data_IF_246206159353
#
_entry.id   IF_246206159353
#
_cell.length_a   1.000
_cell.length_b   1.000
_cell.length_c   1.000
_cell.angle_alpha   90.00
_cell.angle_beta   90.00
_cell.angle_gamma   90.00
#
_symmetry.space_group_name_H-M   'P 1'
#
loop_
_entity.id
_entity.type
_entity.pdbx_description
1 polymer ?
#
# COMPACT_ATOMS: atom_id res chain seq x y z
N UNK A 1 -19.06 31.13 52.48
CA UNK A 1 -18.10 31.37 50.87
C UNK A 1 -16.79 31.18 50.74
N UNK A 2 -16.43 30.86 51.37
CA UNK A 2 -14.56 30.69 51.54
C UNK A 2 -14.78 28.79 51.01
N UNK A 3 -15.22 28.19 51.78
CA UNK A 3 -15.49 27.07 51.35
C UNK A 3 -15.86 26.65 49.77
N UNK A 4 -17.32 26.71 49.75
CA UNK A 4 -17.65 26.75 48.55
C UNK A 4 -16.47 27.23 47.02
N UNK A 5 -16.07 28.67 47.38
CA UNK A 5 -15.07 28.58 46.24
C UNK A 5 -13.94 27.44 46.44
N UNK A 6 -13.06 27.15 47.71
CA UNK A 6 -12.39 26.52 47.44
C UNK A 6 -12.88 24.67 46.80
N UNK A 7 -13.94 24.68 47.11
CA UNK A 7 -15.05 23.15 46.39
C UNK A 7 -15.04 23.57 44.82
N UNK A 8 -15.40 24.70 44.72
CA UNK A 8 -15.34 24.90 43.12
C UNK A 8 -14.23 24.78 42.45
N UNK A 9 -13.12 25.54 42.87
CA UNK A 9 -11.76 25.32 42.65
C UNK A 9 -11.45 24.05 42.16
N UNK A 10 -11.89 23.18 43.25
CA UNK A 10 -11.19 21.32 43.02
C UNK A 10 -11.91 20.98 42.06
N UNK A 11 -12.90 21.38 41.85
CA UNK A 11 -14.56 20.50 40.89
C UNK A 11 -13.76 21.01 39.38
N UNK A 12 -13.26 22.50 39.44
CA UNK A 12 -12.57 22.67 37.88
C UNK A 12 -11.39 22.32 37.81
N UNK A 13 -10.60 21.94 38.78
CA UNK A 13 -9.31 21.65 38.66
C UNK A 13 -9.69 19.80 38.06
N UNK A 14 -10.08 18.95 38.88
CA UNK A 14 -10.67 17.91 38.31
C UNK A 14 -11.27 18.15 37.02
N UNK A 15 -12.07 18.82 36.75
CA UNK A 15 -12.53 18.57 35.07
C UNK A 15 -11.33 18.72 34.10
N UNK A 16 -10.56 20.36 34.19
CA UNK A 16 -9.48 20.02 33.81
C UNK A 16 -8.15 18.87 33.43
N UNK A 17 -8.01 18.17 34.85
CA UNK A 17 -6.94 17.50 34.21
C UNK A 17 -8.15 15.93 33.35
N UNK A 18 -9.43 16.21 33.87
CA UNK A 18 -10.09 14.66 33.33
C UNK A 18 -10.21 15.42 31.61
N UNK A 19 -10.19 16.22 31.09
CA UNK A 19 -10.34 17.09 30.15
C UNK A 19 -8.51 16.96 29.38
N UNK A 20 -7.85 17.25 30.14
CA UNK A 20 -6.38 17.29 29.81
C UNK A 20 -5.65 15.21 28.96
N UNK A 21 -6.49 14.84 30.15
CA UNK A 21 -5.78 13.53 29.60
C UNK A 21 -7.41 13.10 28.56
N UNK A 22 -7.97 12.84 28.30
CA UNK A 22 -9.11 12.56 27.15
C UNK A 22 -8.17 13.53 25.76
N UNK A 23 -7.69 14.36 26.13
CA UNK A 23 -6.85 15.18 24.81
C UNK A 23 -5.73 14.41 24.25
N UNK A 24 -4.89 14.06 25.51
CA UNK A 24 -4.16 13.51 25.06
C UNK A 24 -4.57 11.95 24.40
N UNK A 25 -5.00 11.01 24.46
CA UNK A 25 -5.94 9.73 24.17
C UNK A 25 -6.20 10.20 22.90
N UNK A 26 -7.11 11.49 22.92
CA UNK A 26 -7.01 11.57 21.25
C UNK A 26 -5.93 11.79 20.32
N UNK A 27 -4.79 12.72 20.40
CA UNK A 27 -3.68 12.77 20.17
C UNK A 27 -3.21 11.69 19.49
N UNK A 28 -2.93 10.69 20.96
CA UNK A 28 -2.05 9.27 20.50
C UNK A 28 -3.14 8.33 19.29
N UNK A 29 -4.58 8.76 19.28
CA UNK A 29 -5.11 8.06 18.36
C UNK A 29 -5.00 8.57 16.88
N UNK A 30 -4.85 9.42 16.66
CA UNK A 30 -4.69 10.46 15.38
C UNK A 30 -2.99 10.15 14.86
N UNK A 31 -2.37 10.23 15.86
CA UNK A 31 -0.72 10.29 15.22
C UNK A 31 -0.80 8.46 14.81
N UNK A 32 -1.61 7.54 15.66
CA UNK A 32 -1.82 5.71 15.11
C UNK A 32 -2.29 6.07 13.94
N UNK A 33 -3.60 6.78 13.46
CA UNK A 33 -4.00 6.34 12.21
C UNK A 33 -3.49 7.04 11.49
N UNK A 34 -2.87 8.42 11.54
CA UNK A 34 -1.99 9.07 10.32
C UNK A 34 -1.00 8.17 10.14
N UNK A 35 -0.10 7.17 10.56
CA UNK A 35 0.64 6.29 10.75
C UNK A 35 0.26 4.81 9.85
N UNK A 36 -0.64 4.67 9.99
CA UNK A 36 -1.75 3.92 9.42
C UNK A 36 -1.71 4.04 7.65
N UNK A 37 -2.56 5.30 7.99
CA UNK A 37 -2.66 5.47 6.41
C UNK A 37 -1.82 6.18 5.57
N UNK A 38 -0.45 6.17 6.19
CA UNK A 38 1.05 6.59 5.42
C UNK A 38 0.96 5.04 4.93
N UNK A 39 1.36 4.53 5.97
CA UNK A 39 1.95 2.55 5.72
C UNK A 39 0.85 2.18 4.22
N UNK A 40 -0.35 2.40 4.42
CA UNK A 40 -1.13 1.72 3.75
C UNK A 40 -1.14 2.41 2.33
N UNK A 41 -0.78 3.53 2.31
CA UNK A 41 -1.11 5.16 1.19
C UNK A 41 0.01 4.40 0.21
N UNK A 42 1.50 4.32 0.82
CA UNK A 42 2.89 4.00 0.29
C UNK A 42 3.07 2.28 -0.62
N UNK A 43 2.00 1.80 0.15
CA UNK A 43 1.74 0.19 -0.80
C UNK A 43 0.66 0.46 -2.11
N UNK A 44 0.00 0.89 -2.03
CA UNK A 44 -1.24 1.52 -2.62
C UNK A 44 -0.25 2.15 -3.54
N UNK A 45 0.42 2.80 -3.51
CA UNK A 45 0.89 4.12 -4.67
C UNK A 45 1.81 3.43 -5.69
N UNK A 46 2.32 2.64 -4.96
CA UNK A 46 3.66 2.12 -5.68
C UNK A 46 3.43 0.65 -6.14
N UNK A 47 2.52 0.07 -5.62
CA UNK A 47 1.20 -0.91 -6.22
C UNK A 47 0.93 -0.71 -7.61
N UNK A 48 -0.04 0.97 -7.81
CA UNK A 48 -0.82 1.23 -8.86
C UNK A 48 0.40 1.97 -9.66
N UNK A 49 1.61 2.74 -9.34
CA UNK A 49 2.53 3.05 -10.16
C UNK A 49 3.24 1.55 -11.07
N UNK A 50 3.42 0.52 -10.40
CA UNK A 50 4.03 -0.91 -11.15
C UNK A 50 3.09 -1.56 -11.85
N UNK A 51 1.55 -0.83 -11.51
CA UNK A 51 0.82 -2.03 -12.36
C UNK A 51 0.34 -1.30 -13.66
N UNK A 52 0.22 0.42 -13.38
CA UNK A 52 0.09 1.47 -14.58
C UNK A 52 1.60 1.30 -15.91
N UNK A 53 2.54 1.23 -15.01
CA UNK A 53 4.15 1.21 -16.34
C UNK A 53 3.70 -0.25 -17.05
N UNK A 54 3.25 -1.24 -16.43
CA UNK A 54 3.12 -2.80 -17.01
C UNK A 54 2.50 -2.43 -17.93
N UNK A 55 1.20 -2.03 -17.97
CA UNK A 55 -0.20 -1.99 -18.65
C UNK A 55 0.51 -0.54 -20.00
N UNK A 56 1.02 0.06 -19.74
CA UNK A 56 1.81 0.87 -19.97
C UNK A 56 2.91 0.08 -21.45
N UNK A 57 3.93 -0.15 -20.82
CA UNK A 57 4.98 -1.31 -21.62
C UNK A 57 4.38 -2.37 -22.47
N UNK A 58 3.67 -3.06 -21.91
CA UNK A 58 2.93 -3.95 -22.98
C UNK A 58 1.91 -3.56 -24.22
N UNK A 59 1.39 -2.30 -24.02
CA UNK A 59 0.80 -1.61 -25.28
C UNK A 59 1.39 -1.28 -25.80
N UNK A 60 2.93 -0.42 -25.58
CA UNK A 60 3.84 0.13 -26.72
C UNK A 60 4.51 -1.10 -27.41
N UNK A 61 4.73 -2.10 -26.91
CA UNK A 61 5.64 -3.31 -27.33
C UNK A 61 4.60 -3.91 -28.58
N UNK A 62 3.25 -4.54 -28.38
CA UNK A 62 2.12 -4.77 -28.87
C UNK A 62 1.94 -3.69 -30.44
N UNK A 63 2.24 -2.31 -30.06
CA UNK A 63 2.07 -1.48 -31.12
C UNK A 63 3.30 -1.35 -32.22
N UNK A 64 4.56 -2.17 -31.56
CA UNK A 64 5.58 -2.62 -32.49
C UNK A 64 6.62 -0.72 -31.95
N UNK A 65 7.12 -0.47 -30.75
CA UNK A 65 7.26 0.21 -29.99
C UNK A 65 7.93 -0.29 -29.17
N UNK A 66 9.19 -0.94 -29.38
CA UNK A 66 9.86 -1.52 -28.29
C UNK A 66 10.20 -0.66 -27.37
N UNK A 67 10.18 -0.54 -25.67
CA UNK A 67 10.03 0.39 -24.76
C UNK A 67 11.52 0.21 -23.58
N UNK A 68 12.63 -0.34 -23.92
CA UNK A 68 14.03 -0.61 -23.20
C UNK A 68 14.24 0.04 -21.91
N UNK A 69 13.77 1.56 -22.06
CA UNK A 69 13.85 2.92 -21.09
C UNK A 69 12.95 2.19 -20.12
N UNK A 70 11.52 1.94 -20.48
CA UNK A 70 10.17 1.49 -19.50
C UNK A 70 10.55 0.33 -18.71
N UNK A 71 11.51 -0.83 -19.62
CA UNK A 71 11.71 -1.93 -18.41
C UNK A 71 13.14 -1.85 -17.14
N UNK A 72 13.87 -0.78 -18.12
CA UNK A 72 14.61 -0.29 -17.11
C UNK A 72 14.32 0.64 -15.62
N UNK A 73 13.42 1.31 -15.86
CA UNK A 73 12.26 2.27 -15.22
C UNK A 73 11.76 1.27 -14.02
N UNK A 74 10.95 0.20 -14.46
CA UNK A 74 9.89 -1.06 -13.43
C UNK A 74 11.02 -1.94 -13.04
N UNK A 75 12.01 -2.01 -13.69
CA UNK A 75 13.03 -2.97 -12.64
C UNK A 75 13.57 -1.77 -11.68
N UNK A 76 13.73 -0.63 -11.61
CA UNK A 76 14.05 0.00 -10.51
C UNK A 76 12.83 0.27 -9.69
N UNK A 77 11.57 0.89 -9.85
CA UNK A 77 10.02 0.52 -9.10
C UNK A 77 10.03 -0.73 -8.47
N UNK A 78 10.34 -1.72 -9.06
CA UNK A 78 10.20 -3.54 -8.00
C UNK A 78 11.72 -3.39 -6.85
N UNK A 79 12.66 -3.12 -7.57
CA UNK A 79 13.83 -3.50 -6.60
C UNK A 79 13.38 -2.50 -5.50
N UNK A 80 13.07 -0.59 -5.28
CA UNK A 80 12.50 0.25 -4.54
C UNK A 80 11.34 -0.21 -3.62
N UNK A 81 10.23 -1.13 -4.43
CA UNK A 81 9.43 -1.53 -3.69
C UNK A 81 9.80 -2.84 -2.81
N UNK A 82 10.63 -3.93 -3.37
CA UNK A 82 11.52 -5.24 -2.31
C UNK A 82 12.06 -4.36 -1.34
N UNK A 83 13.09 -3.10 -1.35
CA UNK A 83 13.42 -2.18 -0.40
C UNK A 83 12.61 -1.69 0.83
N UNK A 84 11.30 -1.30 0.07
CA UNK A 84 10.72 -0.50 0.95
C UNK A 84 10.00 -1.51 1.62
N UNK A 85 9.49 -2.71 1.20
CA UNK A 85 9.05 -3.88 1.86
C UNK A 85 9.76 -4.08 3.27
N UNK A 86 10.78 -4.48 2.79
CA UNK A 86 11.58 -5.05 4.06
C UNK A 86 12.08 -3.79 4.84
N UNK A 87 11.84 -2.33 4.11
CA UNK A 87 12.12 -1.24 5.44
C UNK A 87 11.36 -1.13 6.39
N UNK A 88 9.95 -1.12 5.65
CA UNK A 88 8.99 -0.53 6.73
C UNK A 88 8.09 -1.74 6.94
N UNK A 89 9.00 -3.24 7.11
CA UNK A 89 8.23 -4.44 7.63
C UNK A 89 6.84 -4.82 7.19
N UNK A 90 6.21 -4.45 5.91
CA UNK A 90 4.78 -4.90 5.18
C UNK A 90 4.55 -5.96 6.02
N UNK A 91 5.22 -6.89 6.16
CA UNK A 91 5.10 -8.30 6.88
C UNK A 91 4.33 -8.40 7.94
N UNK A 92 4.23 -7.37 9.07
CA UNK A 92 3.36 -6.95 10.23
C UNK A 92 1.92 -7.06 10.05
N UNK A 93 1.61 -6.42 9.00
CA UNK A 93 0.45 -5.91 8.65
C UNK A 93 -0.66 -6.40 7.96
N UNK A 94 0.31 -7.12 6.97
CA UNK A 94 -0.73 -7.87 5.86
C UNK A 94 -1.08 -9.50 6.52
N UNK A 95 -2.21 -10.36 5.62
CA UNK A 95 -2.15 -11.05 6.42
C UNK A 95 -1.71 -12.13 5.48
N UNK A 96 -1.24 -13.65 5.34
CA UNK A 96 -0.41 -14.16 4.93
C UNK A 96 -1.05 -14.23 3.39
N UNK A 97 -2.33 -14.03 2.99
CA UNK A 97 -2.23 -14.59 1.42
C UNK A 97 -1.80 -13.21 0.39
N UNK A 98 -1.91 -12.34 0.94
CA UNK A 98 -1.40 -11.13 0.79
C UNK A 98 -0.06 -10.84 0.60
N UNK A 99 0.79 -11.24 1.54
CA UNK A 99 2.02 -11.30 1.60
C UNK A 99 2.78 -12.24 0.74
N UNK A 100 1.95 -13.42 0.62
CA UNK A 100 2.66 -14.44 -0.44
C UNK A 100 2.38 -13.38 -1.84
N UNK A 101 1.51 -13.19 -2.16
CA UNK A 101 1.10 -12.02 -3.23
C UNK A 101 2.19 -11.05 -3.28
N UNK A 102 2.80 -10.12 -2.29
CA UNK A 102 3.60 -9.18 -2.50
C UNK A 102 5.38 -10.03 -3.11
N UNK A 103 5.36 -11.03 -1.73
CA UNK A 103 6.25 -11.86 -2.76
C UNK A 103 6.51 -12.40 -3.87
N UNK A 104 5.24 -12.76 -4.43
CA UNK A 104 5.36 -13.14 -6.14
C UNK A 104 5.41 -12.14 -7.48
N UNK A 105 5.58 -10.82 -6.78
CA UNK A 105 5.63 -9.70 -7.87
C UNK A 105 7.00 -9.20 -8.97
N UNK A 106 8.55 -9.90 -7.90
CA UNK A 106 9.12 -9.62 -8.46
C UNK A 106 9.31 -10.91 -9.80
N UNK A 107 9.01 -12.12 -9.71
CA UNK A 107 9.11 -13.42 -10.03
C UNK A 107 7.99 -13.45 -11.91
N UNK A 108 7.27 -12.64 -11.32
CA UNK A 108 6.07 -12.01 -11.86
C UNK A 108 6.51 -11.36 -12.83
N UNK A 109 7.48 -10.46 -12.66
CA UNK A 109 7.76 -9.38 -13.28
C UNK A 109 8.69 -10.22 -14.30
N UNK A 110 10.39 -10.96 -13.83
CA UNK A 110 10.96 -11.55 -14.59
C UNK A 110 10.31 -12.44 -15.73
N UNK A 111 9.09 -13.11 -15.58
CA UNK A 111 8.29 -13.83 -16.50
C UNK A 111 7.88 -12.82 -17.52
N UNK A 112 6.98 -11.51 -17.02
CA UNK A 112 6.34 -10.98 -18.29
C UNK A 112 7.40 -10.67 -18.97
N UNK A 113 9.05 -10.06 -17.86
CA UNK A 113 10.14 -9.48 -18.88
C UNK A 113 10.73 -10.86 -20.27
N UNK A 114 10.83 -11.70 -19.82
CA UNK A 114 11.15 -13.06 -20.48
C UNK A 114 9.84 -13.10 -21.58
N UNK A 115 8.63 -12.92 -21.61
CA UNK A 115 7.74 -13.03 -22.49
C UNK A 115 7.38 -12.04 -23.68
N UNK A 116 8.20 -11.10 -22.89
CA UNK A 116 8.21 -9.75 -23.91
C UNK A 116 9.41 -9.54 -24.70
N UNK A 117 10.74 -10.25 -24.65
CA UNK A 117 11.43 -10.45 -25.25
C UNK A 117 10.99 -11.80 -26.44
N UNK A 118 10.00 -13.00 -25.93
CA UNK A 118 10.12 -14.00 -26.76
C UNK A 118 9.00 -13.44 -27.78
N UNK A 119 8.23 -12.35 -27.57
CA UNK A 119 7.06 -11.46 -27.92
C UNK A 119 8.12 -10.92 -29.43
N UNK A 120 9.04 -10.05 -29.10
CA UNK A 120 10.43 -9.78 -29.87
C UNK A 120 10.44 -10.30 -30.88
N UNK A 121 10.96 -11.47 -29.99
CA UNK A 121 11.89 -12.28 -30.87
C UNK A 121 11.05 -13.18 -32.28
N UNK A 122 9.30 -13.32 -32.16
CA UNK A 122 7.91 -14.04 -32.59
C UNK A 122 6.80 -13.38 -32.20
N UNK A 123 6.38 -12.47 -32.91
CA UNK A 123 5.21 -11.82 -32.89
C UNK A 123 3.51 -12.96 -32.47
N UNK A 124 4.24 -13.99 -32.94
CA UNK A 124 2.89 -15.10 -32.55
C UNK A 124 3.08 -15.49 -30.87
N UNK A 125 3.90 -14.96 -30.03
CA UNK A 125 3.81 -15.48 -29.03
C UNK A 125 3.32 -14.05 -28.00
N UNK A 126 2.18 -13.01 -29.19
CA UNK A 126 1.09 -11.96 -28.31
C UNK A 126 0.65 -12.84 -26.84
N UNK A 127 -0.11 -13.99 -27.14
CA UNK A 127 -1.12 -14.22 -26.40
C UNK A 127 -0.68 -14.60 -25.24
N UNK A 128 1.07 -15.20 -24.80
CA UNK A 128 1.46 -15.32 -23.51
C UNK A 128 1.99 -14.26 -22.58
N UNK A 129 2.69 -13.46 -23.41
CA UNK A 129 2.49 -12.11 -22.80
C UNK A 129 1.60 -11.70 -22.23
N UNK A 130 0.23 -11.46 -23.28
CA UNK A 130 -1.19 -10.61 -22.61
C UNK A 130 -1.70 -11.80 -21.52
N UNK A 131 -1.85 -13.02 -21.41
CA UNK A 131 -1.97 -13.72 -20.13
C UNK A 131 -0.79 -13.42 -19.13
N UNK A 132 0.42 -13.32 -19.55
CA UNK A 132 1.31 -12.95 -18.06
C UNK A 132 0.75 -11.03 -17.71
N UNK A 133 0.93 -10.51 -18.45
CA UNK A 133 0.14 -8.71 -17.87
C UNK A 133 -0.85 -8.98 -17.39
N UNK A 134 -1.83 -9.81 -17.53
CA UNK A 134 -2.95 -9.76 -17.22
C UNK A 134 -2.96 -10.36 -15.37
N UNK A 135 -2.42 -11.32 -15.30
CA UNK A 135 -1.79 -12.46 -14.47
C UNK A 135 -1.01 -11.18 -13.19
N UNK A 136 -0.34 -10.42 -13.75
CA UNK A 136 0.27 -9.34 -12.92
C UNK A 136 -0.57 -8.45 -12.50
N UNK A 137 -1.59 -7.98 -13.30
CA UNK A 137 -2.27 -7.46 -13.13
C UNK A 137 -3.51 -7.34 -11.95
N UNK A 138 -4.03 -8.53 -11.86
CA UNK A 138 -4.73 -8.80 -11.20
C UNK A 138 -3.81 -9.55 -9.45
N UNK A 139 -2.84 -9.84 -10.15
CA UNK A 139 -2.60 -9.62 -8.36
C UNK A 139 -1.88 -8.36 -7.72
N UNK A 140 -1.65 -7.40 -8.35
CA UNK A 140 -1.29 -5.94 -8.18
C UNK A 140 -2.79 -5.59 -8.03
N UNK A 141 -3.89 -6.01 -7.95
CA UNK A 141 -5.04 -5.49 -7.93
C UNK A 141 -5.35 -6.16 -6.79
N UNK A 142 -5.10 -7.50 -6.42
CA UNK A 142 -5.86 -8.48 -5.06
C UNK A 142 -4.92 -7.71 -3.94
N UNK A 143 -3.62 -7.44 -4.02
CA UNK A 143 -2.97 -6.43 -3.02
C UNK A 143 -3.47 -5.15 -2.87
N UNK A 144 -3.87 -4.40 -3.25
CA UNK A 144 -4.10 -3.53 -3.40
C UNK A 144 -5.54 -3.11 -2.40
N UNK A 145 -6.09 -3.95 -2.84
CA UNK A 145 -7.62 -4.43 -2.75
C UNK A 145 -7.63 -4.91 -0.64
N UNK A 146 -6.62 -5.82 -0.66
CA UNK A 146 -6.11 -6.43 0.89
C UNK A 146 -5.93 -4.93 1.36
N UNK A 147 -5.11 -4.32 1.10
CA UNK A 147 -4.42 -3.20 1.59
C UNK A 147 -5.69 -2.25 1.81
N UNK A 148 -6.37 -1.54 0.97
CA UNK A 148 -7.64 -1.15 1.25
C UNK A 148 -8.51 -1.52 2.32
N UNK A 149 -8.94 -2.68 1.87
CA UNK A 149 -9.78 -3.63 3.19
C UNK A 149 -9.35 -3.43 4.52
N UNK A 150 -7.77 -3.55 4.54
CA UNK A 150 -7.43 -3.51 5.87
C UNK A 150 -7.16 -2.31 6.46
N UNK A 151 -6.21 -1.33 5.81
CA UNK A 151 -6.78 0.42 6.24
C UNK A 151 -7.86 0.56 6.49
N UNK A 152 -8.95 0.11 5.79
CA UNK A 152 -10.85 0.33 6.03
C UNK A 152 -11.49 -0.05 7.26
N UNK A 153 -10.61 -1.20 7.59
CA UNK A 153 -11.06 -2.28 8.80
C UNK A 153 -10.47 -1.54 10.24
N UNK A 154 -9.84 -1.45 9.67
CA UNK A 154 -8.86 -0.45 11.50
C UNK A 154 -8.96 0.98 11.66
N UNK A 155 -9.06 1.31 10.22
CA UNK A 155 -9.74 3.18 10.46
C UNK A 155 -11.32 3.12 11.33
N UNK A 156 -12.05 2.17 10.76
CA UNK A 156 -13.43 1.68 11.05
C UNK A 156 -13.22 1.27 12.55
N UNK A 157 -12.53 0.51 13.11
CA UNK A 157 -12.75 -0.34 14.40
C UNK A 157 -12.11 1.00 15.25
N UNK A 158 -11.74 1.86 14.96
CA UNK A 158 -11.09 3.23 16.06
C UNK A 158 -12.26 4.19 16.24
N UNK A 159 -12.88 4.58 14.83
CA UNK A 159 -14.48 5.04 14.80
C UNK A 159 -15.58 4.34 15.63
N UNK A 160 -15.41 3.11 16.12
CA UNK A 160 -16.68 2.64 17.20
C UNK A 160 -15.42 2.02 18.24
N UNK A 161 -15.05 2.99 19.13
CA UNK A 161 -14.98 2.70 20.88
C UNK A 161 -15.22 3.88 21.46
N UNK A 162 -16.11 4.93 20.87
CA UNK A 162 -15.94 5.85 21.88
C UNK A 162 -17.51 6.08 22.10
#
# INVERSE_FOLDING_TARGET
>A
MEKQKNLLHKIIQIISVVLMIFLLINIFNMIYMIFLIRETGDVINISDNIRSEIQRLVKLELSGDPQNDMIDTIDKIINDFEYDKTRNKWEKQQDPATLEKLDLIPEMWRKLRTDLINYRLNASNKEPLLQSSEAYFKTINYVVEATENYSTEKIVCCKIKT
#
